data_IF_938585763853
#
_entry.id   IF_938585763853
#
_cell.length_a   1.000
_cell.length_b   1.000
_cell.length_c   1.000
_cell.angle_alpha   90.00
_cell.angle_beta   90.00
_cell.angle_gamma   90.00
#
_symmetry.space_group_name_H-M   'P 1'
#
loop_
_entity.id
_entity.type
_entity.pdbx_description
1 polymer ?
#
# COMPACT_ATOMS: atom_id res chain seq x y z
N UNK A 1 12.52 15.77 24.14
CA UNK A 1 12.39 14.23 23.44
C UNK A 1 11.08 13.60 23.25
N UNK A 2 10.49 14.41 22.89
CA UNK A 2 8.78 14.48 22.21
C UNK A 2 8.18 14.56 20.87
N UNK A 3 9.00 15.59 20.48
CA UNK A 3 8.72 16.46 18.94
C UNK A 3 9.42 15.42 17.83
N UNK A 4 10.42 14.62 18.35
CA UNK A 4 10.69 13.85 17.30
C UNK A 4 10.27 12.79 16.78
N UNK A 5 9.29 11.67 17.92
CA UNK A 5 8.93 11.16 17.12
C UNK A 5 7.24 11.53 16.72
N UNK A 6 6.86 12.94 16.94
CA UNK A 6 5.77 13.39 16.24
C UNK A 6 5.76 13.62 14.73
N UNK A 7 7.41 14.64 14.26
CA UNK A 7 7.62 14.71 13.16
C UNK A 7 8.07 13.12 12.36
N UNK A 8 8.79 12.20 13.14
CA UNK A 8 9.07 11.00 12.18
C UNK A 8 7.47 10.29 11.82
N UNK A 9 6.53 10.13 12.71
CA UNK A 9 5.62 10.02 11.95
C UNK A 9 4.32 10.65 11.16
N UNK A 10 4.68 12.27 10.96
CA UNK A 10 4.23 12.89 10.16
C UNK A 10 5.05 12.64 9.05
N UNK A 11 6.44 12.34 8.49
CA UNK A 11 6.98 11.87 7.41
C UNK A 11 6.62 11.07 7.04
N UNK A 12 6.51 9.65 7.95
CA UNK A 12 5.91 8.92 7.22
C UNK A 12 4.29 8.78 6.69
N UNK A 13 3.26 9.27 7.60
CA UNK A 13 1.93 9.82 7.24
C UNK A 13 1.90 10.68 5.09
N UNK A 14 3.01 11.12 5.48
CA UNK A 14 3.16 11.97 3.64
C UNK A 14 3.90 11.23 3.04
N UNK A 15 4.74 10.15 2.89
CA UNK A 15 5.21 9.34 2.48
C UNK A 15 3.84 8.32 2.08
N UNK A 16 2.92 8.42 2.95
CA UNK A 16 2.30 7.41 2.30
C UNK A 16 0.75 7.66 1.51
N UNK A 17 0.73 6.75 0.33
CA UNK A 17 -0.07 7.50 -0.82
C UNK A 17 -1.38 6.84 -0.44
N UNK A 18 -2.37 8.30 -0.87
CA UNK A 18 -3.93 7.78 -0.83
C UNK A 18 -4.29 7.39 -1.96
N UNK A 19 -5.50 6.37 -1.98
CA UNK A 19 -5.71 5.73 -3.11
C UNK A 19 -7.22 5.69 -3.16
N UNK A 20 -8.11 6.18 -4.16
CA UNK A 20 -8.94 6.59 -4.64
C UNK A 20 -10.27 5.41 -4.74
N UNK A 21 -11.18 5.30 -3.99
CA UNK A 21 -11.95 4.71 -3.41
C UNK A 21 -13.38 4.97 -4.15
N UNK A 22 -13.53 3.91 -5.21
CA UNK A 22 -14.49 3.76 -6.03
C UNK A 22 -16.11 3.88 -5.50
N UNK A 23 -15.66 3.05 -4.04
CA UNK A 23 -16.93 3.40 -2.88
C UNK A 23 -17.46 4.08 -2.62
N UNK A 24 -16.81 4.56 -1.60
CA UNK A 24 -16.96 6.29 -0.99
C UNK A 24 -16.73 7.62 -1.99
N UNK A 25 -15.58 7.58 -3.18
CA UNK A 25 -15.18 8.50 -3.81
C UNK A 25 -14.25 9.49 -3.43
N UNK A 26 -13.48 9.01 -2.18
CA UNK A 26 -12.84 10.02 -2.26
C UNK A 26 -11.40 9.24 -1.95
N UNK A 27 -10.05 10.20 -1.94
CA UNK A 27 -8.81 9.46 -1.93
C UNK A 27 -8.97 9.00 -0.14
N UNK A 28 -8.33 7.97 -0.34
CA UNK A 28 -8.57 6.95 1.29
C UNK A 28 -7.21 6.33 1.26
N UNK A 29 -7.11 6.69 2.96
CA UNK A 29 -6.18 4.56 3.21
C UNK A 29 -6.49 3.82 3.22
N UNK A 30 -6.12 2.92 2.50
CA UNK A 30 -6.64 1.55 2.59
C UNK A 30 -5.46 0.86 3.12
N UNK A 31 -5.89 0.26 4.20
CA UNK A 31 -5.12 -0.99 4.86
C UNK A 31 -5.29 -2.64 4.26
N UNK A 32 -4.06 -2.92 4.48
CA UNK A 32 -3.77 -4.22 4.01
C UNK A 32 -4.27 -5.50 4.87
N UNK A 33 -5.74 -6.28 4.24
CA UNK A 33 -5.68 -7.01 5.21
C UNK A 33 -5.36 -8.56 4.67
N UNK A 34 -5.12 -9.08 3.76
CA UNK A 34 -4.83 -10.70 3.48
C UNK A 34 -3.83 -10.31 1.85
N UNK A 35 -3.24 -11.48 1.95
CA UNK A 35 -2.63 -11.76 0.85
C UNK A 35 -3.73 -12.75 -0.19
N UNK A 36 -3.90 -12.55 -0.96
CA UNK A 36 -4.77 -13.66 -1.99
C UNK A 36 -3.84 -14.26 -2.91
N UNK A 37 -3.23 -14.25 -3.29
CA UNK A 37 -2.06 -14.83 -4.01
C UNK A 37 -0.92 -14.39 -4.47
N UNK A 38 0.22 -14.66 -4.65
CA UNK A 38 1.23 -14.61 -4.73
C UNK A 38 1.97 -15.28 -6.36
N UNK A 39 2.17 -14.06 -7.89
CA UNK A 39 2.69 -14.28 -8.46
C UNK A 39 4.40 -14.07 -8.92
N UNK A 40 5.13 -14.71 -9.96
CA UNK A 40 6.00 -14.37 -10.23
C UNK A 40 6.94 -12.54 -10.43
N UNK A 41 5.94 -11.67 -10.58
CA UNK A 41 6.07 -10.16 -10.66
C UNK A 41 5.25 -9.88 -10.34
N UNK A 42 4.01 -10.38 -9.12
CA UNK A 42 3.27 -9.07 -8.35
C UNK A 42 2.88 -10.34 -7.45
N UNK A 43 2.19 -9.24 -6.39
CA UNK A 43 0.96 -10.18 -5.19
C UNK A 43 -0.14 -9.21 -5.57
N UNK A 44 -1.58 -10.11 -5.16
CA UNK A 44 -2.90 -9.58 -5.59
C UNK A 44 -3.41 -9.66 -4.01
N UNK A 45 -3.42 -8.37 -3.11
CA UNK A 45 -3.56 -8.08 -2.30
C UNK A 45 -5.14 -7.82 -2.11
N UNK A 46 -5.90 -8.23 -0.81
CA UNK A 46 -6.91 -8.00 -0.36
C UNK A 46 -6.98 -6.60 0.75
N UNK A 47 -7.78 -5.56 -0.19
CA UNK A 47 -7.51 -4.14 0.86
C UNK A 47 -9.22 -3.58 1.18
N UNK A 48 -8.91 -2.61 2.58
CA UNK A 48 -10.32 -2.44 2.76
C UNK A 48 -10.09 -0.97 3.01
N UNK A 49 -11.19 -0.11 2.49
CA UNK A 49 -10.45 1.39 2.86
C UNK A 49 -11.33 1.63 4.44
N UNK A 50 -10.37 2.54 5.05
CA UNK A 50 -10.53 3.06 6.32
C UNK A 50 -11.86 3.61 6.54
N UNK A 51 -12.18 4.43 5.37
CA UNK A 51 -13.51 4.93 5.71
C UNK A 51 -14.83 4.40 5.65
N UNK A 52 -15.04 3.64 4.48
CA UNK A 52 -16.19 3.10 3.95
C UNK A 52 -16.41 1.42 4.81
N UNK A 53 -14.62 1.09 4.89
CA UNK A 53 -14.73 -0.45 5.26
C UNK A 53 -15.24 -1.21 3.82
N UNK A 54 -15.48 -0.56 2.78
CA UNK A 54 -15.33 -1.67 1.54
C UNK A 54 -13.51 -2.15 1.00
N UNK A 55 -13.80 -3.47 0.19
CA UNK A 55 -12.88 -4.36 0.35
C UNK A 55 -13.00 -4.24 -1.08
N UNK A 56 -11.44 -4.00 -1.65
CA UNK A 56 -11.06 -4.51 -3.10
C UNK A 56 -9.76 -5.66 -2.96
N UNK A 57 -9.43 -5.76 -4.42
CA UNK A 57 -8.41 -6.45 -4.62
C UNK A 57 -7.46 -5.42 -5.66
N UNK A 58 -6.37 -5.33 -4.81
CA UNK A 58 -4.89 -4.76 -5.16
C UNK A 58 -4.04 -5.76 -5.92
N UNK A 59 -3.59 -5.10 -7.12
CA UNK A 59 -2.17 -5.24 -7.62
C UNK A 59 -0.79 -5.04 -7.48
N UNK A 60 0.10 -5.37 -6.32
CA UNK A 60 1.46 -5.22 -5.92
C UNK A 60 2.54 -5.37 -6.96
N UNK A 61 2.52 -4.78 -7.79
CA UNK A 61 4.04 -5.22 -9.02
C UNK A 61 5.18 -5.21 -8.60
N UNK A 62 5.70 -6.44 -8.50
CA UNK A 62 7.39 -5.92 -7.46
C UNK A 62 7.60 -5.91 -9.26
N UNK A 63 8.76 -4.85 -9.68
CA UNK A 63 9.10 -4.96 -10.22
C UNK A 63 10.53 -6.08 -10.58
N UNK A 64 10.51 -6.61 -11.72
CA UNK A 64 11.46 -7.94 -12.22
C UNK A 64 13.07 -7.31 -11.66
N UNK A 65 13.45 -7.53 -10.59
CA UNK A 65 14.89 -7.67 -9.87
C UNK A 65 15.60 -7.61 -11.33
N UNK A 66 16.38 -6.94 -11.66
CA UNK A 66 17.30 -7.01 -12.71
C UNK A 66 18.88 -8.06 -12.29
N UNK A 67 18.24 -9.31 -13.27
CA UNK A 67 19.57 -10.30 -13.05
C UNK A 67 21.21 -9.32 -13.27
N UNK A 68 21.46 -9.93 -11.97
CA UNK A 68 22.61 -9.20 -11.56
C UNK A 68 23.60 -10.23 -12.69
N UNK A 69 23.96 -9.92 -13.60
CA UNK A 69 25.12 -10.26 -14.69
C UNK A 69 26.49 -10.57 -13.84
N UNK A 70 26.61 -11.15 -13.21
CA UNK A 70 28.07 -11.73 -12.86
C UNK A 70 28.95 -11.70 -13.62
N UNK A 71 30.05 -11.24 -14.14
CA UNK A 71 31.06 -11.01 -15.17
C UNK A 71 32.10 -11.65 -14.59
#
# INVERSE_FOLDING_TARGET
MEDDELSFLEEQLAGTELLACVTCGEDTLHAHLEVLEVYPVGTELLMQCTRCQTERMWMDWTPPKPKAYHN
#
